data_IF_171643984129
#
_entry.id   IF_171643984129
#
_cell.length_a   1.000
_cell.length_b   1.000
_cell.length_c   1.000
_cell.angle_alpha   90.00
_cell.angle_beta   90.00
_cell.angle_gamma   90.00
#
_symmetry.space_group_name_H-M   'P 1'
#
loop_
_entity.id
_entity.type
_entity.pdbx_description
1 polymer ?
#
# COMPACT_ATOMS: atom_id res chain seq x y z
N UNK A 1 17.81 -10.25 -6.66
CA UNK A 1 17.20 -11.23 -6.32
C UNK A 1 15.81 -10.58 -6.02
N UNK A 2 15.00 -11.78 -6.69
CA UNK A 2 13.50 -11.53 -6.78
C UNK A 2 12.81 -11.13 -5.29
N UNK A 3 12.12 -11.10 -4.54
CA UNK A 3 11.37 -11.31 -3.49
C UNK A 3 11.30 -12.96 -2.75
N UNK A 4 11.91 -13.44 -1.53
CA UNK A 4 11.79 -14.74 -1.21
C UNK A 4 10.68 -15.09 -1.12
N UNK A 5 9.84 -16.23 -2.51
CA UNK A 5 9.25 -16.43 -2.95
C UNK A 5 8.67 -17.46 -1.95
N UNK A 6 9.34 -17.78 -0.67
CA UNK A 6 9.04 -18.48 0.35
C UNK A 6 8.47 -17.90 1.67
N UNK A 7 8.33 -16.13 1.21
CA UNK A 7 7.69 -15.25 2.18
C UNK A 7 6.09 -15.12 2.27
N UNK A 8 5.19 -15.60 3.13
CA UNK A 8 4.05 -15.63 3.05
C UNK A 8 3.54 -14.77 3.91
N UNK A 9 2.11 -14.67 4.18
CA UNK A 9 1.27 -14.13 5.07
C UNK A 9 1.62 -14.68 6.34
N UNK A 10 1.33 -16.16 6.41
CA UNK A 10 1.34 -16.97 7.58
C UNK A 10 3.08 -16.14 8.23
N UNK A 11 3.91 -16.28 7.32
CA UNK A 11 5.22 -15.91 8.16
C UNK A 11 5.24 -14.25 8.85
N UNK A 12 4.26 -13.57 8.02
CA UNK A 12 4.48 -12.01 8.90
C UNK A 12 3.57 -11.74 9.57
N UNK A 13 2.21 -12.53 9.65
CA UNK A 13 1.51 -12.58 10.58
C UNK A 13 1.38 -12.58 11.77
N UNK A 14 0.75 -11.87 12.47
CA UNK A 14 0.41 -11.17 13.75
C UNK A 14 -0.74 -11.66 14.72
N UNK A 15 -1.00 -12.66 15.83
CA UNK A 15 -2.15 -13.19 16.09
C UNK A 15 -2.52 -12.43 16.97
N UNK A 16 -1.92 -11.29 17.88
CA UNK A 16 -2.30 -10.01 18.45
C UNK A 16 -3.14 -9.06 17.98
N UNK A 17 -4.43 -8.99 17.62
CA UNK A 17 -5.06 -7.95 16.96
C UNK A 17 -6.76 -7.42 17.41
N UNK A 18 -6.80 -6.35 17.31
CA UNK A 18 -8.16 -6.07 17.82
C UNK A 18 -9.54 -6.55 16.57
N UNK A 19 -10.07 -7.54 17.04
CA UNK A 19 -11.68 -7.73 16.59
C UNK A 19 -12.48 -7.37 17.66
N UNK A 20 -13.81 -6.66 16.41
CA UNK A 20 -15.15 -6.27 17.47
C UNK A 20 -15.94 -6.79 16.31
N UNK A 21 -16.76 -6.80 16.59
CA UNK A 21 -18.23 -6.50 15.96
C UNK A 21 -18.98 -5.43 15.18
N UNK A 22 -19.53 -5.42 14.46
CA UNK A 22 -20.02 -3.93 13.53
C UNK A 22 -20.97 -3.60 14.61
N UNK A 23 -21.66 -4.16 15.02
CA UNK A 23 -22.82 -3.65 15.75
C UNK A 23 -22.15 -3.30 17.34
N UNK A 24 -20.39 -3.48 17.45
CA UNK A 24 -20.27 -2.93 18.64
C UNK A 24 -20.37 -1.09 18.74
N UNK A 25 -20.42 -0.74 19.54
CA UNK A 25 -20.04 0.88 19.84
C UNK A 25 -18.74 1.45 19.63
N UNK A 26 -18.64 2.44 18.67
CA UNK A 26 -17.15 3.02 18.52
C UNK A 26 -16.61 3.28 19.47
N UNK A 27 -17.08 4.00 20.75
CA UNK A 27 -16.72 4.06 21.96
C UNK A 27 -15.56 2.74 22.28
N UNK A 28 -15.78 1.73 22.40
CA UNK A 28 -15.43 0.53 22.43
C UNK A 28 -13.67 0.12 21.36
N UNK A 29 -14.14 0.94 20.13
CA UNK A 29 -13.18 0.36 19.13
C UNK A 29 -12.33 1.52 19.71
N UNK A 30 -12.67 2.87 19.59
CA UNK A 30 -11.17 3.78 19.92
C UNK A 30 -10.72 3.79 21.30
N UNK A 31 -11.33 2.88 22.18
CA UNK A 31 -10.78 2.51 23.21
C UNK A 31 -9.83 1.49 23.25
N UNK A 32 -9.77 0.63 22.55
CA UNK A 32 -9.13 -0.50 22.07
C UNK A 32 -7.90 -0.22 21.50
N UNK A 33 -8.24 0.68 20.58
CA UNK A 33 -7.13 1.10 19.91
C UNK A 33 -5.76 2.04 20.31
N UNK A 34 -6.24 3.28 21.38
CA UNK A 34 -5.87 3.79 22.15
C UNK A 34 -4.59 2.86 23.08
N UNK A 35 -5.49 1.67 23.58
CA UNK A 35 -4.50 0.94 24.88
C UNK A 35 -3.56 0.06 23.65
N UNK A 36 -3.73 -0.16 22.67
CA UNK A 36 -2.59 -1.10 21.94
C UNK A 36 -2.12 -0.13 20.94
N UNK A 37 -1.58 0.64 20.70
CA UNK A 37 -1.53 2.03 19.94
C UNK A 37 -1.72 1.61 18.41
N UNK A 38 -3.20 0.28 18.43
CA UNK A 38 -3.25 -0.40 16.79
C UNK A 38 -3.53 0.56 16.03
N UNK A 39 -3.08 0.57 14.60
CA UNK A 39 -3.14 1.29 13.58
C UNK A 39 -4.49 1.09 12.91
N UNK A 40 -5.22 -0.08 13.01
CA UNK A 40 -6.59 -0.29 12.67
C UNK A 40 -7.15 -1.42 13.52
N UNK A 41 -8.07 -2.05 13.15
CA UNK A 41 -8.77 -3.05 13.76
C UNK A 41 -9.65 -3.96 12.78
N UNK A 42 -9.54 -5.17 12.90
CA UNK A 42 -10.63 -6.06 12.06
C UNK A 42 -12.14 -6.03 12.56
N UNK A 43 -12.77 -6.03 11.62
CA UNK A 43 -14.50 -6.41 11.67
C UNK A 43 -14.76 -7.50 11.38
N UNK A 44 -15.66 -8.46 12.77
CA UNK A 44 -16.00 -9.58 12.13
C UNK A 44 -16.78 -10.18 13.08
N UNK A 45 -18.39 -10.73 12.29
CA UNK A 45 -19.67 -10.85 12.95
C UNK A 45 -19.66 -12.27 12.67
N UNK A 46 -18.75 -13.23 12.96
CA UNK A 46 -18.85 -14.61 12.77
C UNK A 46 -17.79 -15.16 11.44
N UNK A 47 -18.59 -14.04 10.77
CA UNK A 47 -17.77 -13.79 8.96
C UNK A 47 -17.08 -12.26 8.89
N UNK A 48 -15.88 -12.06 8.07
CA UNK A 48 -15.13 -11.17 8.03
C UNK A 48 -15.84 -10.38 7.53
N UNK A 49 -15.92 -8.58 7.99
CA UNK A 49 -16.85 -7.95 7.43
C UNK A 49 -15.83 -6.63 6.65
N UNK A 50 -14.66 -6.15 7.27
CA UNK A 50 -13.82 -5.44 6.29
C UNK A 50 -12.71 -4.94 7.85
N UNK A 51 -12.16 -3.86 7.76
CA UNK A 51 -10.89 -3.38 8.79
C UNK A 51 -11.85 -1.82 8.95
N UNK A 52 -10.95 -1.34 10.14
CA UNK A 52 -11.55 0.00 10.55
C UNK A 52 -10.12 0.88 10.68
N UNK A 53 -9.45 1.88 9.88
CA UNK A 53 -8.51 2.27 10.24
C UNK A 53 -8.40 3.76 10.89
N UNK A 54 -7.53 3.95 11.89
CA UNK A 54 -7.29 5.34 12.12
C UNK A 54 -8.11 6.53 11.18
N UNK A 55 -7.42 5.98 9.89
CA UNK A 55 -7.48 7.08 9.09
C UNK A 55 -9.17 7.06 8.81
N UNK A 56 -9.37 6.66 8.50
CA UNK A 56 -11.21 6.44 8.06
C UNK A 56 -11.50 6.80 9.51
N UNK A 57 -11.69 6.47 10.99
CA UNK A 57 -12.73 7.49 11.65
C UNK A 57 -12.26 8.74 11.57
N UNK A 58 -11.44 9.30 11.26
CA UNK A 58 -11.35 10.94 10.97
C UNK A 58 -11.31 11.55 9.71
N UNK A 59 -11.73 10.69 9.14
CA UNK A 59 -12.18 11.49 7.70
C UNK A 59 -13.89 11.21 7.92
N UNK A 60 -14.45 10.16 8.51
CA UNK A 60 -16.10 9.94 9.00
C UNK A 60 -16.18 11.65 10.15
N UNK A 61 -17.49 11.45 10.05
CA UNK A 61 -17.92 12.87 10.95
C UNK A 61 -18.59 11.34 11.95
N UNK A 62 -18.13 11.28 12.93
CA UNK A 62 -18.26 10.43 14.13
C UNK A 62 -18.78 10.92 15.31
N UNK A 63 -19.59 10.25 15.97
CA UNK A 63 -20.67 10.62 17.17
C UNK A 63 -19.94 9.24 18.21
N UNK A 64 -19.63 9.58 18.57
CA UNK A 64 -19.12 8.25 19.66
C UNK A 64 -19.96 7.89 20.58
N UNK A 65 -21.22 8.89 20.96
CA UNK A 65 -22.02 8.19 22.32
C UNK A 65 -22.78 7.16 21.55
N UNK A 66 -22.93 7.46 19.94
CA UNK A 66 -24.18 6.60 19.28
C UNK A 66 -24.04 5.92 18.02
N UNK A 67 -22.97 6.30 17.56
CA UNK A 67 -22.74 5.09 16.23
C UNK A 67 -21.86 3.85 16.41
N UNK A 68 -22.26 3.30 15.97
CA UNK A 68 -21.52 1.72 15.58
C UNK A 68 -20.68 1.49 14.64
N UNK A 69 -19.64 0.46 14.98
CA UNK A 69 -18.30 0.15 13.99
C UNK A 69 -18.93 0.29 12.64
N UNK A 70 -20.10 -0.65 12.41
CA UNK A 70 -20.73 -0.25 10.87
C UNK A 70 -20.65 0.69 9.87
N UNK A 71 -21.03 1.78 10.55
CA UNK A 71 -20.50 2.93 10.11
C UNK A 71 -19.16 3.78 9.53
N UNK A 72 -18.46 2.92 9.94
CA UNK A 72 -17.22 3.21 9.36
C UNK A 72 -16.24 2.03 9.05
N UNK A 73 -16.68 0.98 8.51
CA UNK A 73 -15.71 -0.59 8.47
C UNK A 73 -15.59 0.20 6.75
N UNK A 74 -14.29 -0.44 6.21
CA UNK A 74 -13.74 -0.36 5.06
C UNK A 74 -13.65 -1.68 4.43
N UNK A 75 -14.11 -1.93 3.36
CA UNK A 75 -13.86 -3.14 2.54
C UNK A 75 -12.41 -3.34 2.49
N UNK A 76 -11.81 -3.83 2.59
CA UNK A 76 -10.45 -4.33 2.58
C UNK A 76 -10.34 -6.13 2.20
N UNK A 77 -9.65 -6.73 1.32
CA UNK A 77 -9.56 -8.06 0.97
C UNK A 77 -8.44 -8.66 2.09
N UNK A 78 -8.86 -10.35 2.45
CA UNK A 78 -8.11 -11.02 3.56
C UNK A 78 -7.44 -11.59 2.43
N UNK A 79 -5.86 -11.82 3.47
CA UNK A 79 -4.93 -12.43 2.68
C UNK A 79 -5.64 -14.14 3.03
N UNK A 80 -4.85 -15.08 2.16
CA UNK A 80 -4.39 -16.44 2.79
C UNK A 80 -3.44 -16.30 2.94
N UNK A 81 -3.50 -17.39 3.96
CA UNK A 81 -2.13 -17.76 4.75
C UNK A 81 -0.80 -18.01 3.51
N UNK A 82 -1.42 -18.42 2.27
CA UNK A 82 -0.15 -18.89 1.05
C UNK A 82 -0.05 -17.93 0.78
N UNK A 83 -0.93 -16.64 0.45
CA UNK A 83 -0.33 -14.98 -0.41
C UNK A 83 0.98 -14.88 -0.17
N UNK A 84 1.51 -14.95 -1.40
CA UNK A 84 3.26 -14.35 -0.89
C UNK A 84 3.60 -12.68 -0.53
N UNK A 85 4.40 -12.36 -0.20
CA UNK A 85 4.96 -10.89 -0.18
C UNK A 85 4.51 -10.14 -1.36
N UNK A 86 4.45 -10.35 -2.16
CA UNK A 86 4.44 -9.27 -3.66
C UNK A 86 3.07 -9.33 -3.69
N UNK A 87 1.73 -10.60 -3.29
CA UNK A 87 0.29 -10.01 -2.64
C UNK A 87 -0.36 -9.15 -2.10
N UNK A 88 0.46 -9.08 -0.97
CA UNK A 88 0.39 -8.44 0.47
C UNK A 88 0.80 -6.83 0.05
N UNK A 89 2.07 -7.01 -0.94
CA UNK A 89 2.12 -5.12 -1.37
C UNK A 89 1.22 -4.90 -2.19
N UNK A 90 0.64 -5.64 -3.08
CA UNK A 90 0.09 -5.43 -4.04
C UNK A 90 -1.36 -4.98 -3.33
N UNK A 91 -1.64 -5.42 -2.33
CA UNK A 91 -3.30 -5.22 -1.57
C UNK A 91 -3.26 -4.12 -0.76
N UNK A 92 -1.19 -3.93 0.23
CA UNK A 92 -1.47 -2.98 0.68
C UNK A 92 -1.52 -1.66 0.32
N UNK A 93 -1.33 -1.60 -1.50
CA UNK A 93 -1.13 -0.18 -2.44
C UNK A 93 -2.24 -0.14 -3.11
N UNK A 94 -3.30 -1.17 -3.05
CA UNK A 94 -4.07 -1.21 -3.34
C UNK A 94 -5.46 -0.34 -2.72
N UNK A 95 -5.56 -0.85 -1.06
CA UNK A 95 -6.50 -0.92 -0.61
C UNK A 95 -6.21 0.52 0.68
N UNK A 96 -4.97 1.20 0.37
CA UNK A 96 -4.50 2.39 1.22
C UNK A 96 -4.59 1.99 2.39
N UNK A 97 -3.97 0.83 2.83
CA UNK A 97 -4.05 0.23 4.43
C UNK A 97 -2.86 0.09 4.56
N UNK A 98 -2.39 0.08 5.99
CA UNK A 98 -1.08 -0.87 6.70
C UNK A 98 -1.11 -1.72 7.39
N UNK A 99 -2.63 -2.58 7.26
CA UNK A 99 -2.69 -3.57 8.00
C UNK A 99 -3.39 -4.72 7.26
N UNK A 100 -3.53 -6.32 6.90
CA UNK A 100 -3.80 -6.58 6.10
C UNK A 100 -4.60 -8.04 7.15
N UNK A 101 -5.86 -8.17 7.20
CA UNK A 101 -6.45 -9.31 7.56
C UNK A 101 -5.63 -10.07 7.01
N UNK A 102 -5.59 -11.73 7.74
CA UNK A 102 -5.07 -12.83 7.31
C UNK A 102 -6.11 -13.94 7.94
N UNK A 103 -7.08 -15.02 6.52
CA UNK A 103 -7.84 -15.59 7.00
C UNK A 103 -7.53 -16.95 6.86
N UNK A 104 -8.41 -18.41 7.73
CA UNK A 104 -8.12 -19.56 7.56
C UNK A 104 -9.75 -19.83 7.67
N UNK A 105 -10.22 -20.95 6.66
CA UNK A 105 -11.35 -21.37 6.46
C UNK A 105 -12.35 -19.78 6.20
N UNK A 106 -12.36 -18.93 6.14
CA UNK A 106 -13.54 -17.81 6.34
C UNK A 106 -13.07 -16.93 7.46
N UNK A 107 -12.58 -17.33 8.65
CA UNK A 107 -11.93 -16.39 9.80
C UNK A 107 -10.64 -16.09 9.91
N UNK A 108 -11.05 -14.55 10.23
CA UNK A 108 -9.99 -14.07 10.88
C UNK A 108 -8.39 -14.89 11.91
N UNK A 109 -7.13 -14.82 11.21
CA UNK A 109 -6.35 -15.31 12.11
C UNK A 109 -5.66 -14.60 12.73
N UNK A 110 -4.70 -13.50 11.86
CA UNK A 110 -4.26 -13.02 12.43
C UNK A 110 -4.30 -11.32 11.19
N UNK A 111 -3.45 -10.72 11.91
CA UNK A 111 -2.84 -9.16 11.01
C UNK A 111 -1.35 -9.01 10.50
N UNK A 112 -1.39 -8.72 9.13
CA UNK A 112 -0.26 -8.77 8.45
C UNK A 112 -0.04 -6.81 8.24
N UNK A 113 1.36 -6.34 9.09
CA UNK A 113 1.75 -4.83 8.95
C UNK A 113 2.21 -4.73 7.85
N UNK A 114 2.30 -3.38 7.44
CA UNK A 114 3.45 -3.06 6.49
C UNK A 114 5.21 -2.38 6.63
N UNK A 115 4.99 -2.07 8.09
CA UNK A 115 6.43 -2.36 8.24
C UNK A 115 6.91 -3.78 8.71
N UNK A 116 6.10 -4.78 8.63
CA UNK A 116 6.67 -6.63 9.22
C UNK A 116 7.30 -6.87 7.47
N UNK A 117 6.15 -6.42 6.53
CA UNK A 117 6.23 -6.29 5.22
C UNK A 117 7.83 -5.65 4.61
N UNK A 118 8.09 -4.48 4.80
CA UNK A 118 9.32 -3.62 4.55
C UNK A 118 10.24 -4.29 5.07
N UNK A 119 10.14 -4.89 5.97
CA UNK A 119 11.32 -5.20 6.76
C UNK A 119 12.00 -6.67 6.31
N UNK A 120 11.24 -7.29 6.03
CA UNK A 120 11.72 -8.92 5.00
C UNK A 120 12.04 -8.47 3.65
N UNK A 121 11.49 -7.00 3.45
CA UNK A 121 11.87 -6.93 2.00
C UNK A 121 13.43 -5.96 2.04
N UNK A 122 13.61 -5.65 3.11
CA UNK A 122 14.89 -4.89 3.42
C UNK A 122 15.83 -6.53 2.84
N UNK A 123 15.60 -7.17 3.68
CA UNK A 123 16.54 -8.57 4.00
C UNK A 123 16.79 -9.30 2.54
N UNK A 124 15.53 -9.08 1.44
CA UNK A 124 15.75 -9.82 0.27
C UNK A 124 16.28 -9.49 -0.90
N UNK A 125 16.08 -7.95 -0.64
CA UNK A 125 16.18 -7.16 -2.38
C UNK A 125 17.04 -5.95 -1.92
N UNK A 126 17.24 -5.44 -3.50
CA UNK A 126 18.25 -4.73 -4.09
C UNK A 126 18.05 -2.93 -3.56
N UNK A 127 16.51 -2.89 -3.22
CA UNK A 127 15.85 -1.78 -2.50
C UNK A 127 16.78 -1.26 -1.41
N UNK A 128 17.76 -1.95 -0.82
CA UNK A 128 18.36 -1.75 0.98
C UNK A 128 19.47 -0.93 0.37
N UNK A 129 19.86 -0.76 -0.77
CA UNK A 129 21.32 -0.05 -1.06
C UNK A 129 20.98 0.77 -1.51
N UNK A 130 19.62 1.15 -2.07
CA UNK A 130 19.08 2.89 -2.58
C UNK A 130 19.30 3.75 -1.60
N UNK A 131 19.78 4.88 -2.56
CA UNK A 131 19.48 6.53 -1.77
C UNK A 131 17.81 6.60 -1.70
N UNK A 132 17.70 7.37 -0.06
CA UNK A 132 16.61 7.79 0.26
C UNK A 132 16.12 9.08 -1.24
N UNK A 133 17.04 9.61 -1.04
CA UNK A 133 16.50 10.54 -2.65
C UNK A 133 16.07 10.18 -3.60
N UNK A 134 16.21 8.84 -4.28
CA UNK A 134 15.76 8.03 -5.42
C UNK A 134 14.25 7.83 -5.09
N UNK A 135 13.77 7.73 -3.80
CA UNK A 135 12.23 7.31 -3.83
C UNK A 135 11.56 7.87 -3.11
N UNK A 136 12.01 9.17 -1.57
CA UNK A 136 11.69 9.89 -0.88
C UNK A 136 10.65 11.32 -2.05
N UNK A 137 9.63 11.39 -1.91
CA UNK A 137 9.17 12.90 -2.31
C UNK A 137 9.92 13.82 -1.32
N UNK A 138 10.44 14.57 -2.70
CA UNK A 138 11.47 15.95 -2.43
C UNK A 138 10.51 17.29 -2.36
N UNK A 139 11.19 18.04 -1.17
CA UNK A 139 10.37 19.53 -1.34
C UNK A 139 8.96 19.26 -0.61
N UNK A 140 9.23 18.60 0.55
CA UNK A 140 7.81 18.12 1.08
C UNK A 140 6.93 19.56 1.71
N UNK A 141 5.70 19.54 1.76
CA UNK A 141 4.99 20.62 2.41
C UNK A 141 5.53 20.49 4.11
N UNK A 142 5.65 22.17 4.42
CA UNK A 142 5.96 22.63 5.18
C UNK A 142 5.56 23.28 6.09
N UNK A 143 5.38 23.34 7.66
CA UNK A 143 4.64 24.92 7.83
C UNK A 143 5.67 25.29 9.17
N UNK A 144 5.23 26.32 9.41
CA UNK A 144 6.25 27.12 10.56
C UNK A 144 5.67 26.84 12.02
N UNK A 145 6.11 27.11 12.87
CA UNK A 145 5.98 27.33 14.41
C UNK A 145 4.51 27.92 14.80
N UNK A 146 4.15 28.82 14.31
CA UNK A 146 3.04 30.17 14.26
C UNK A 146 2.19 29.61 13.51
N UNK A 147 2.33 28.90 12.58
CA UNK A 147 0.92 28.79 11.70
C UNK A 147 0.14 27.49 12.81
N UNK A 148 -1.53 27.80 12.36
CA UNK A 148 -2.46 27.23 13.15
C UNK A 148 -2.99 25.45 12.97
N UNK A 149 -3.38 25.11 13.56
CA UNK A 149 -3.89 24.06 14.07
C UNK A 149 -4.65 23.69 12.44
N UNK A 150 -5.81 24.92 12.53
CA UNK A 150 -6.72 25.03 11.34
C UNK A 150 -6.07 25.17 10.08
N UNK A 151 -4.55 25.82 10.04
CA UNK A 151 -3.93 25.64 8.78
C UNK A 151 -3.89 24.43 8.27
N UNK A 152 -3.48 23.58 9.44
CA UNK A 152 -2.42 21.96 9.21
C UNK A 152 -3.04 21.45 8.76
N UNK A 153 -4.57 21.37 9.49
CA UNK A 153 -5.94 20.00 9.26
C UNK A 153 -6.13 20.19 7.70
N UNK A 154 -5.90 21.58 7.51
CA UNK A 154 -6.79 22.28 6.24
C UNK A 154 -6.11 21.29 5.03
N UNK A 155 -4.63 21.67 5.28
CA UNK A 155 -3.48 21.28 4.32
C UNK A 155 -3.84 19.81 4.07
N UNK A 156 -3.57 19.19 5.64
CA UNK A 156 -3.44 17.77 5.52
C UNK A 156 -4.95 17.09 4.77
N UNK A 157 -5.62 17.25 4.90
CA UNK A 157 -7.26 17.71 4.14
C UNK A 157 -7.20 17.29 2.80
N UNK A 158 -6.89 18.67 2.42
CA UNK A 158 -6.74 19.13 0.63
C UNK A 158 -5.80 17.98 -0.17
N UNK A 159 -4.72 17.98 0.49
CA UNK A 159 -3.17 17.40 0.21
C UNK A 159 -3.44 15.51 0.16
N UNK A 160 -3.79 14.88 1.24
CA UNK A 160 -4.25 13.48 1.86
C UNK A 160 -2.86 13.62 2.24
N UNK A 161 -2.11 14.10 3.26
CA UNK A 161 -0.98 13.51 3.76
C UNK A 161 -1.12 13.98 5.66
N UNK A 162 -0.91 12.76 5.92
CA UNK A 162 -0.63 12.80 7.63
C UNK A 162 0.14 13.52 8.56
N UNK A 163 1.28 13.90 7.89
CA UNK A 163 2.36 14.38 8.83
C UNK A 163 2.95 15.63 7.99
N UNK A 164 3.10 16.47 8.79
CA UNK A 164 3.75 17.52 8.25
C UNK A 164 5.02 18.19 8.73
N UNK A 165 6.52 18.31 8.52
CA UNK A 165 7.31 18.73 8.67
C UNK A 165 7.44 20.18 9.53
N UNK A 166 7.53 20.68 10.63
CA UNK A 166 7.56 21.89 11.04
C UNK A 166 9.03 22.54 11.54
N UNK A 167 8.82 23.85 10.66
CA UNK A 167 10.42 25.00 10.66
C UNK A 167 10.13 25.84 11.41
N UNK A 168 11.36 26.24 12.29
CA UNK A 168 11.63 27.61 12.69
C UNK A 168 11.68 28.61 12.13
N UNK A 169 11.80 29.62 12.55
CA UNK A 169 12.05 31.38 11.69
C UNK A 169 13.23 31.36 10.32
N UNK A 170 14.10 30.32 10.84
CA UNK A 170 15.40 30.21 10.08
C UNK A 170 14.98 28.94 8.99
N UNK A 171 13.89 28.35 8.78
CA UNK A 171 13.88 27.19 7.74
C UNK A 171 14.08 26.19 8.18
N UNK A 172 15.03 25.80 9.83
CA UNK A 172 15.47 24.48 9.85
C UNK A 172 14.22 23.91 10.64
N UNK A 173 14.42 22.60 10.48
CA UNK A 173 13.02 21.55 10.95
C UNK A 173 13.53 21.50 12.48
N UNK A 174 11.96 22.20 13.46
CA UNK A 174 11.61 21.77 14.61
C UNK A 174 10.91 20.95 15.32
N UNK A 175 9.98 20.31 14.48
CA UNK A 175 9.17 19.61 14.62
C UNK A 175 8.84 18.73 13.56
N UNK A 176 7.92 17.81 14.12
CA UNK A 176 6.95 17.27 13.10
C UNK A 176 5.35 17.12 13.76
N UNK A 177 4.23 17.73 12.97
CA UNK A 177 2.99 17.79 13.31
C UNK A 177 2.18 16.10 12.61
N UNK A 178 1.69 15.59 13.76
CA UNK A 178 1.06 14.13 12.90
C UNK A 178 -0.49 14.52 12.92
N UNK A 179 -1.48 13.78 11.94
CA UNK A 179 -2.97 13.85 12.38
C UNK A 179 -3.20 13.07 13.66
N UNK A 180 -2.33 12.08 14.04
CA UNK A 180 -2.47 11.38 14.66
C UNK A 180 -2.19 12.09 16.38
N UNK A 181 -1.68 13.54 16.41
CA UNK A 181 -1.05 14.35 17.70
C UNK A 181 -2.49 15.17 17.80
N UNK A 182 -2.83 15.59 16.60
CA UNK A 182 -4.34 16.74 16.30
C UNK A 182 -5.18 15.62 17.23
N UNK A 183 -5.49 14.19 16.70
CA UNK A 183 -6.41 13.38 17.11
C UNK A 183 -6.71 13.10 18.59
N UNK A 184 -5.33 12.27 19.26
CA UNK A 184 -5.38 11.75 20.66
C UNK A 184 -5.39 12.65 21.75
N UNK A 185 -4.80 14.32 21.11
CA UNK A 185 -5.04 15.22 22.36
C UNK A 185 -6.32 16.03 22.23
N UNK A 186 -6.85 16.21 21.51
CA UNK A 186 -8.35 16.80 21.35
C UNK A 186 -9.81 16.12 21.05
N UNK A 187 -9.85 15.38 19.98
CA UNK A 187 -11.24 14.82 19.54
C UNK A 187 -11.19 13.11 20.83
N UNK A 188 -10.49 12.71 21.52
CA UNK A 188 -10.25 11.64 21.95
C UNK A 188 -10.38 12.01 23.77
N UNK A 189 -10.03 13.14 24.07
CA UNK A 189 -10.24 13.17 25.60
C UNK A 189 -11.49 13.02 26.09
N UNK A 190 -11.57 11.87 27.31
CA UNK A 190 -12.95 11.75 27.65
C UNK A 190 -13.35 12.63 28.87
N UNK A 191 -14.50 13.24 28.32
CA UNK A 191 -15.34 14.28 28.96
C UNK A 191 -15.02 13.43 30.27
N UNK A 192 -14.22 14.15 31.26
CA UNK A 192 -14.27 14.06 32.44
C UNK A 192 -15.58 14.29 33.06
N UNK A 193 -16.40 13.37 33.29
CA UNK A 193 -18.06 13.21 34.04
C UNK A 193 -17.19 13.65 35.57
N UNK A 194 -16.81 15.03 35.70
CA UNK A 194 -16.78 15.21 37.41
C UNK A 194 -18.12 16.17 37.53
N UNK A 195 -18.85 15.47 38.45
CA UNK A 195 -20.10 15.87 38.59
C UNK A 195 -20.01 17.60 39.00
N UNK A 196 -21.57 17.56 38.25
CA UNK A 196 -22.20 19.39 38.05
C UNK A 196 -23.69 19.31 37.72
N UNK A 197 -24.69 18.94 38.00
CA UNK A 197 -26.04 19.05 37.91
C UNK A 197 -25.79 20.15 37.24
N UNK A 198 -26.06 20.74 35.91
CA UNK A 198 -26.44 21.68 35.06
C UNK A 198 -27.57 21.18 33.78
N UNK A 199 -28.95 21.50 33.51
CA UNK A 199 -29.78 21.67 32.86
C UNK A 199 -29.75 20.78 32.09
N UNK A 200 -30.90 19.84 31.78
CA UNK A 200 -31.76 19.47 31.30
C UNK A 200 -32.28 20.58 29.73
N UNK A 201 -31.74 20.64 28.81
CA UNK A 201 -32.21 21.59 27.83
C UNK A 201 -31.43 22.28 26.64
N UNK A 202 -30.87 21.52 25.91
CA UNK A 202 -30.80 22.31 24.31
C UNK A 202 -30.01 20.98 23.46
N UNK A 203 -30.89 21.03 22.42
CA UNK A 203 -30.46 19.96 21.53
C UNK A 203 -28.89 19.98 20.81
N UNK A 204 -27.96 19.08 21.04
CA UNK A 204 -26.56 19.29 20.60
C UNK A 204 -26.31 18.63 19.62
N UNK A 205 -27.19 19.42 18.25
CA UNK A 205 -27.22 19.44 17.12
C UNK A 205 -25.97 20.07 16.12
N UNK A 206 -25.27 20.55 17.41
CA UNK A 206 -23.48 21.63 16.62
C UNK A 206 -22.90 20.76 17.75
N UNK A 207 -22.39 19.75 17.68
CA UNK A 207 -20.99 19.07 18.43
C UNK A 207 -19.99 19.63 17.79
N UNK A 208 -19.68 21.28 17.73
CA UNK A 208 -18.13 21.74 18.33
C UNK A 208 -17.95 22.27 19.72
N UNK A 209 -17.29 21.88 20.81
CA UNK A 209 -17.17 22.54 21.81
C UNK A 209 -16.60 23.53 21.97
N UNK A 210 -17.00 24.72 22.26
CA UNK A 210 -16.10 26.12 22.57
C UNK A 210 -14.87 25.91 22.68
N UNK A 211 -14.09 24.86 23.04
CA UNK A 211 -12.54 24.90 23.04
C UNK A 211 -12.44 24.11 22.27
N UNK A 212 -12.64 23.43 21.29
CA UNK A 212 -12.11 22.91 20.13
C UNK A 212 -12.28 24.13 18.79
N UNK A 213 -13.09 24.74 18.83
CA UNK A 213 -12.96 26.18 18.30
C UNK A 213 -12.13 27.24 18.43
N UNK A 214 -11.40 27.04 20.15
CA UNK A 214 -10.17 28.04 20.06
C UNK A 214 -8.94 27.23 19.89
N UNK A 215 -8.81 25.96 19.83
CA UNK A 215 -7.85 24.91 19.31
C UNK A 215 -7.56 25.03 18.31
N UNK A 216 -7.96 25.64 16.86
CA UNK A 216 -7.56 25.91 15.66
C UNK A 216 -7.57 26.61 15.66
N UNK A 217 -6.92 27.83 16.25
CA UNK A 217 -6.07 28.93 16.32
C UNK A 217 -4.88 28.96 16.82
N UNK A 218 -4.73 28.04 17.86
CA UNK A 218 -3.76 27.92 18.78
C UNK A 218 -2.09 27.44 17.58
N UNK A 219 -0.96 27.71 18.33
CA UNK A 219 0.19 27.77 17.63
C UNK A 219 0.29 26.20 17.03
N UNK A 220 1.51 25.85 16.51
CA UNK A 220 1.30 24.27 15.81
C UNK A 220 2.98 24.04 16.99
N UNK A 221 3.73 25.21 17.22
CA UNK A 221 4.60 24.86 18.40
C UNK A 221 3.93 24.33 19.50
N UNK A 222 2.94 24.09 20.32
CA UNK A 222 2.42 24.15 21.38
C UNK A 222 1.71 22.18 21.03
N UNK A 223 1.77 21.46 20.04
CA UNK A 223 1.19 20.57 19.50
C UNK A 223 2.16 19.72 18.63
N UNK A 224 3.23 20.21 17.85
CA UNK A 224 4.44 19.19 17.38
C UNK A 224 4.39 18.13 18.70
N UNK A 225 5.70 17.49 18.17
CA UNK A 225 6.65 16.52 18.50
C UNK A 225 7.81 16.93 18.14
N UNK A 226 8.37 17.54 19.40
CA UNK A 226 10.17 18.28 19.02
C UNK A 226 10.84 16.85 19.11
N UNK A 227 10.56 15.22 18.99
CA UNK A 227 11.46 14.83 18.88
C UNK A 227 11.25 14.24 17.07
N UNK A 228 12.19 14.57 16.05
CA UNK A 228 12.04 14.39 14.96
C UNK A 228 13.80 13.48 14.55
N UNK A 229 12.88 11.60 14.60
CA UNK A 229 14.56 11.23 14.11
C UNK A 229 14.17 11.56 11.97
N UNK A 230 15.37 11.74 12.17
CA UNK A 230 15.87 12.37 10.90
C UNK A 230 16.25 11.34 10.22
N UNK A 231 17.06 11.59 8.81
CA UNK A 231 18.15 10.99 7.92
C UNK A 231 18.69 12.31 6.67
N UNK A 232 19.71 11.71 6.69
CA UNK A 232 20.21 12.37 5.26
C UNK A 232 19.68 11.52 4.09
N UNK A 233 19.48 12.68 3.04
CA UNK A 233 19.25 12.55 1.53
C UNK A 233 19.59 11.43 1.14
N UNK A 234 21.14 10.84 1.19
CA UNK A 234 22.00 10.09 0.64
C UNK A 234 22.46 8.87 1.62
N UNK A 235 21.22 8.59 2.67
CA UNK A 235 21.23 7.53 3.37
C UNK A 235 20.25 6.27 2.38
N UNK A 236 21.32 4.86 3.04
CA UNK A 236 20.46 4.29 2.87
C UNK A 236 19.41 3.81 2.98
N UNK A 237 18.15 2.88 2.00
CA UNK A 237 16.95 2.19 2.42
C UNK A 237 16.46 1.68 3.78
N UNK A 238 18.01 0.58 3.86
CA UNK A 238 18.61 0.06 4.69
C UNK A 238 18.52 0.85 6.08
N UNK A 239 18.76 1.74 6.11
CA UNK A 239 18.97 2.42 7.49
C UNK A 239 17.76 3.59 7.78
N UNK A 240 17.31 3.22 6.54
CA UNK A 240 15.48 4.69 6.55
C UNK A 240 14.77 3.23 7.45
N UNK A 241 14.62 2.23 7.10
CA UNK A 241 13.62 0.99 7.20
C UNK A 241 14.32 0.89 8.94
N UNK A 242 15.42 0.97 9.42
CA UNK A 242 15.63 1.02 10.55
C UNK A 242 15.21 1.17 11.26
N UNK A 243 15.42 2.95 11.02
CA UNK A 243 14.57 4.21 11.75
C UNK A 243 13.27 4.10 11.98
N UNK A 244 12.66 3.69 11.01
CA UNK A 244 11.20 3.13 10.92
C UNK A 244 10.98 2.43 12.15
N UNK A 245 11.70 0.92 12.15
CA UNK A 245 11.82 -0.11 12.87
C UNK A 245 11.79 0.63 14.39
N UNK A 246 13.11 1.21 14.56
CA UNK A 246 13.30 1.08 16.32
C UNK A 246 12.88 2.51 16.72
N UNK A 247 11.96 3.27 15.64
CA UNK A 247 11.19 4.34 16.54
C UNK A 247 9.50 4.07 16.38
N UNK A 248 9.26 3.02 15.59
CA UNK A 248 7.72 2.92 15.18
C UNK A 248 7.08 3.74 14.36
N UNK A 249 8.13 4.30 13.24
CA UNK A 249 7.40 5.28 12.64
C UNK A 249 7.16 5.28 11.07
N UNK A 250 5.79 6.28 10.85
CA UNK A 250 5.44 5.68 9.92
C UNK A 250 6.22 6.38 8.71
N UNK A 251 7.27 7.29 8.57
CA UNK A 251 8.32 8.20 7.86
C UNK A 251 9.18 8.63 8.60
N UNK A 252 10.24 9.59 7.61
CA UNK A 252 11.24 9.73 7.99
C UNK A 252 11.57 10.97 7.35
N UNK A 253 11.85 12.36 8.01
CA UNK A 253 12.39 13.26 7.23
C UNK A 253 13.65 13.38 6.86
N UNK A 254 13.73 13.48 5.68
CA UNK A 254 14.85 13.72 5.22
C UNK A 254 15.57 15.26 5.05
N UNK A 255 17.07 15.41 5.99
CA UNK A 255 17.50 16.96 6.26
C UNK A 255 18.74 16.60 5.76
N UNK A 256 18.87 17.93 4.90
CA UNK A 256 19.90 18.61 5.02
C UNK A 256 20.79 19.92 5.45
N UNK A 257 21.41 20.49 6.23
CA UNK A 257 21.66 21.65 6.87
C UNK A 257 20.58 21.89 7.63
N UNK A 258 20.33 20.86 8.38
CA UNK A 258 19.12 21.19 9.48
C UNK A 258 17.88 21.14 8.85
N UNK A 259 17.44 21.51 7.07
CA UNK A 259 16.82 21.99 6.42
C UNK A 259 15.73 20.50 6.12
N UNK A 260 15.05 20.65 6.20
CA UNK A 260 13.45 19.33 5.66
C UNK A 260 13.96 19.39 3.72
N UNK A 261 14.49 18.58 3.41
CA UNK A 261 14.26 18.44 1.76
C UNK A 261 13.63 17.37 1.17
N UNK A 262 13.19 16.70 2.26
CA UNK A 262 12.08 15.38 1.73
C UNK A 262 11.28 14.66 2.83
N UNK A 263 10.46 13.84 2.40
CA UNK A 263 9.97 12.79 3.21
C UNK A 263 9.79 11.50 2.72
N UNK A 264 10.59 10.46 3.20
CA UNK A 264 10.20 9.65 3.02
C UNK A 264 8.98 8.67 3.48
N UNK A 265 7.73 8.10 3.28
CA UNK A 265 6.61 6.63 3.57
C UNK A 265 7.51 5.42 3.58
N UNK A 266 6.17 4.60 4.55
CA UNK A 266 5.77 3.18 4.15
C UNK A 266 5.57 2.95 3.06
N UNK A 267 4.94 3.79 2.24
CA UNK A 267 3.74 3.97 0.91
C UNK A 267 4.92 4.43 -0.09
N UNK A 268 5.64 5.34 -0.28
CA UNK A 268 7.07 4.52 -1.17
C UNK A 268 8.06 3.76 -0.83
N UNK A 269 7.95 3.39 0.01
CA UNK A 269 8.48 1.21 -0.19
C UNK A 269 8.15 0.68 -0.54
N UNK A 270 6.67 0.39 -0.17
CA UNK A 270 5.78 -0.23 -1.10
C UNK A 270 5.96 -0.25 -2.03
N UNK A 271 5.78 1.01 -2.45
CA UNK A 271 5.95 1.30 -4.29
C UNK A 271 6.90 0.95 -5.19
N UNK A 272 8.02 1.06 -4.29
CA UNK A 272 9.26 1.05 -4.52
C UNK A 272 9.37 -0.09 -4.75
N UNK A 273 9.00 -1.39 -4.21
CA UNK A 273 8.96 -2.51 -3.88
C UNK A 273 7.69 -3.45 -5.00
N UNK A 274 7.29 -2.71 -5.29
CA UNK A 274 6.40 -3.08 -6.56
C UNK A 274 7.12 -2.99 -7.90
N UNK A 275 7.47 -1.66 -8.16
CA UNK A 275 8.55 -1.00 -8.94
C UNK A 275 9.52 -2.13 -9.60
N UNK A 276 10.15 -2.71 -9.13
CA UNK A 276 11.88 -3.05 -9.17
C UNK A 276 11.06 -4.82 -9.49
N UNK A 277 10.08 -5.14 -9.52
CA UNK A 277 9.44 -6.31 -10.27
C UNK A 277 8.58 -6.51 -11.47
N UNK A 278 8.18 -4.92 -11.78
CA UNK A 278 7.76 -4.23 -13.11
C UNK A 278 9.46 -4.58 -13.85
N UNK A 279 10.29 -4.20 -13.56
CA UNK A 279 11.51 -3.52 -14.43
C UNK A 279 12.31 -5.48 -14.47
N UNK A 280 12.01 -6.44 -13.58
CA UNK A 280 12.89 -7.47 -13.91
C UNK A 280 11.82 -8.68 -14.93
N UNK A 281 10.71 -8.28 -14.71
CA UNK A 281 9.83 -8.98 -15.86
C UNK A 281 10.67 -8.62 -17.03
N UNK A 282 11.48 -9.60 -17.72
CA UNK A 282 12.29 -9.67 -19.58
C UNK A 282 10.93 -9.23 -19.87
N UNK A 283 10.05 -8.79 -20.03
CA UNK A 283 9.23 -8.55 -21.43
C UNK A 283 9.83 -6.56 -22.65
N UNK A 284 9.64 -7.49 -23.61
CA UNK A 284 9.92 -6.42 -23.93
C UNK A 284 8.79 -6.64 -25.71
N UNK A 285 8.07 -5.11 -25.95
CA UNK A 285 7.28 -5.32 -27.26
C UNK A 285 7.93 -4.33 -27.66
N UNK A 286 7.90 -5.29 -29.28
CA UNK A 286 8.41 -5.09 -30.36
C UNK A 286 7.53 -4.49 -31.34
N UNK A 287 7.85 -3.16 -31.92
CA UNK A 287 6.49 -2.54 -33.11
C UNK A 287 5.39 -1.98 -32.30
N UNK A 288 5.36 -1.78 -30.91
CA UNK A 288 3.75 -1.57 -30.41
C UNK A 288 3.17 -0.68 -31.22
N UNK A 289 1.62 -0.95 -31.29
CA UNK A 289 0.44 0.14 -31.89
C UNK A 289 0.56 1.18 -30.95
N UNK A 290 0.19 2.53 -31.88
CA UNK A 290 -0.45 3.70 -30.72
C UNK A 290 -1.82 3.20 -30.27
N UNK A 291 -2.20 3.21 -28.92
CA UNK A 291 -3.43 2.82 -28.04
C UNK A 291 -3.75 3.51 -27.11
N UNK A 292 -4.86 3.60 -26.34
CA UNK A 292 -5.08 4.15 -25.57
C UNK A 292 -4.61 4.03 -23.81
N UNK A 293 -5.01 5.09 -22.79
CA UNK A 293 -4.35 3.89 -21.96
C UNK A 293 -4.60 2.88 -20.69
N UNK A 294 -6.10 3.23 -21.39
CA UNK A 294 -7.14 2.03 -20.90
C UNK A 294 -6.97 1.01 -21.54
N UNK A 295 -6.33 0.80 -22.93
CA UNK A 295 -6.47 -0.34 -23.48
C UNK A 295 -5.07 -0.80 -23.36
N UNK A 296 -4.13 -0.10 -23.03
CA UNK A 296 -2.44 -0.42 -22.78
C UNK A 296 -2.75 -1.19 -21.50
N UNK A 297 -3.36 -0.77 -20.36
CA UNK A 297 -3.42 -1.25 -19.18
C UNK A 297 -3.29 -3.06 -19.15
N UNK A 298 -5.14 -3.24 -19.99
CA UNK A 298 -5.40 -4.37 -20.30
C UNK A 298 -4.59 -5.29 -21.16
N UNK A 299 -3.71 -4.93 -22.15
CA UNK A 299 -2.84 -5.63 -22.92
C UNK A 299 -1.82 -5.98 -21.79
N UNK A 300 -1.28 -5.14 -21.42
CA UNK A 300 -0.11 -5.03 -19.83
C UNK A 300 -0.05 -6.04 -19.02
N UNK A 301 -1.77 -6.22 -18.54
CA UNK A 301 -1.73 -6.84 -17.55
C UNK A 301 -1.46 -8.44 -18.13
N UNK A 302 -2.67 -8.74 -19.28
CA UNK A 302 -2.48 -9.87 -20.04
C UNK A 302 -1.12 -10.99 -20.10
N UNK A 303 -0.45 -9.61 -20.77
CA UNK A 303 1.02 -10.19 -21.19
C UNK A 303 1.77 -11.17 -19.91
N UNK A 304 1.70 -9.85 -18.30
CA UNK A 304 2.29 -9.86 -16.97
C UNK A 304 1.69 -11.04 -16.16
N UNK A 305 0.23 -11.56 -16.64
CA UNK A 305 -0.35 -12.68 -16.02
C UNK A 305 0.07 -14.05 -16.73
N UNK A 306 0.26 -13.57 -17.85
CA UNK A 306 1.26 -14.45 -18.62
C UNK A 306 2.46 -15.39 -18.43
N UNK A 307 3.18 -14.47 -18.25
CA UNK A 307 4.61 -14.11 -17.70
C UNK A 307 4.53 -15.00 -16.72
N UNK A 308 3.73 -14.60 -15.35
CA UNK A 308 4.43 -14.93 -14.57
C UNK A 308 3.69 -16.44 -13.72
N UNK A 309 2.80 -16.89 -14.71
CA UNK A 309 2.32 -18.26 -14.61
C UNK A 309 3.28 -19.25 -15.45
N UNK A 310 3.95 -18.87 -16.64
CA UNK A 310 5.02 -19.15 -17.08
C UNK A 310 6.45 -19.44 -16.23
N UNK A 311 6.45 -18.18 -15.29
CA UNK A 311 7.52 -18.48 -14.62
C UNK A 311 7.23 -19.52 -13.67
N UNK A 312 6.42 -19.36 -13.03
CA UNK A 312 6.21 -20.86 -11.82
C UNK A 312 5.95 -21.94 -12.24
N UNK A 313 6.09 -22.51 -14.05
CA UNK A 313 6.33 -23.49 -14.55
C UNK A 313 7.64 -24.07 -14.74
N UNK A 314 8.49 -22.40 -15.21
CA UNK A 314 9.64 -22.80 -15.87
C UNK A 314 10.76 -22.26 -14.79
N UNK A 315 11.34 -22.37 -13.75
CA UNK A 315 12.34 -21.66 -13.22
C UNK A 315 13.32 -20.46 -14.13
N UNK A 316 13.83 -19.56 -13.77
CA UNK A 316 14.56 -19.03 -14.56
C UNK A 316 14.42 -18.61 -15.91
N UNK A 317 13.66 -17.51 -16.19
CA UNK A 317 12.93 -16.89 -17.42
C UNK A 317 13.90 -16.56 -18.38
N UNK A 318 14.25 -16.36 -18.84
CA UNK A 318 15.69 -15.46 -19.34
C UNK A 318 14.67 -13.89 -20.46
N UNK A 319 13.70 -14.29 -21.39
CA UNK A 319 12.55 -13.43 -21.55
C UNK A 319 11.28 -13.36 -22.26
N UNK A 320 10.37 -12.69 -22.48
CA UNK A 320 9.49 -12.69 -23.08
C UNK A 320 9.10 -11.39 -24.46
N UNK A 321 9.00 -11.42 -25.41
CA UNK A 321 9.15 -10.73 -26.61
C UNK A 321 8.10 -10.63 -27.09
N UNK A 322 6.91 -9.54 -27.50
CA UNK A 322 5.96 -9.86 -27.89
C UNK A 322 6.30 -8.62 -28.79
N UNK A 323 6.30 -9.67 -30.21
CA UNK A 323 6.25 -8.51 -31.48
C UNK A 323 4.91 -8.45 -32.20
N UNK A 324 4.31 -7.56 -32.77
CA UNK A 324 3.51 -6.77 -33.06
C UNK A 324 3.76 -6.86 -35.03
N UNK A 325 2.78 -7.29 -35.48
CA UNK A 325 2.58 -6.75 -36.88
C UNK A 325 1.18 -6.34 -37.07
N UNK A 326 1.09 -5.72 -38.04
CA UNK A 326 0.05 -4.79 -38.69
C UNK A 326 -0.22 -5.10 -40.23
N UNK A 327 -1.37 -5.53 -40.69
CA UNK A 327 -1.84 -5.71 -42.27
C UNK A 327 -2.94 -4.70 -42.19
N UNK A 328 -2.56 -3.79 -43.13
CA UNK A 328 -3.92 -3.10 -43.82
C UNK A 328 -5.08 -4.15 -44.87
N UNK A 329 -5.99 -4.18 -44.71
CA UNK A 329 -6.63 -4.75 -45.22
C UNK A 329 -7.91 -3.88 -46.13
N UNK A 330 -8.57 -4.47 -46.90
CA UNK A 330 -9.44 -3.17 -47.89
C UNK A 330 -10.48 -3.36 -47.17
N UNK A 331 -10.61 -2.27 -47.00
CA UNK A 331 -12.07 -0.90 -46.18
C UNK A 331 -11.69 -0.64 -44.85
N UNK A 332 -10.33 -0.29 -44.89
CA UNK A 332 -9.66 0.50 -44.00
C UNK A 332 -9.47 -0.61 -42.75
N UNK A 333 -9.86 -1.51 -42.00
CA UNK A 333 -9.84 -2.10 -41.08
C UNK A 333 -7.83 -2.45 -40.93
N UNK A 334 -7.65 -2.60 -39.74
CA UNK A 334 -5.99 -3.59 -39.49
C UNK A 334 -6.23 -4.67 -38.86
N UNK A 335 -5.95 -5.37 -39.27
CA UNK A 335 -5.85 -6.89 -38.67
C UNK A 335 -4.29 -6.88 -37.93
N UNK A 336 -4.13 -7.39 -36.92
CA UNK A 336 -3.21 -7.62 -36.11
C UNK A 336 -2.99 -8.75 -35.90
N UNK A 337 -1.25 -8.99 -36.02
CA UNK A 337 -0.47 -10.28 -36.19
C UNK A 337 0.09 -9.80 -34.35
N UNK A 338 -0.04 -11.26 -33.29
CA UNK A 338 1.00 -10.65 -32.22
C UNK A 338 2.07 -12.24 -32.42
N UNK A 339 2.99 -12.03 -32.31
CA UNK A 339 3.91 -13.15 -31.97
C UNK A 339 4.50 -13.15 -30.72
N UNK A 340 4.35 -14.23 -30.01
CA UNK A 340 5.03 -13.72 -28.48
C UNK A 340 5.95 -15.23 -28.31
N UNK A 341 7.07 -14.80 -28.13
CA UNK A 341 8.60 -15.68 -28.05
C UNK A 341 8.64 -15.29 -26.75
N UNK A 342 8.92 -16.84 -25.66
CA UNK A 342 9.26 -16.99 -24.62
C UNK A 342 10.41 -17.76 -24.65
N UNK A 343 11.56 -17.33 -24.00
CA UNK A 343 12.85 -18.03 -23.61
C UNK A 343 13.08 -18.25 -22.42
N UNK A 344 13.69 -19.17 -22.16
CA UNK A 344 13.89 -20.06 -20.66
C UNK A 344 15.68 -21.05 -21.05
N UNK A 345 16.38 -21.21 -19.91
CA UNK A 345 17.32 -22.33 -20.44
C UNK A 345 16.45 -23.55 -20.82
N UNK A 346 16.91 -23.94 -21.85
CA UNK A 346 16.54 -25.38 -21.95
C UNK A 346 15.37 -25.43 -22.64
N UNK A 347 14.73 -24.08 -22.94
CA UNK A 347 13.26 -24.15 -23.54
C UNK A 347 12.68 -22.85 -24.15
N UNK A 348 11.72 -22.88 -25.29
CA UNK A 348 11.93 -21.68 -26.12
C UNK A 348 10.53 -22.27 -26.72
N UNK A 349 10.02 -21.44 -26.33
CA UNK A 349 8.24 -21.07 -26.51
C UNK A 349 7.67 -20.30 -27.70
N UNK A 350 6.87 -20.56 -29.31
CA UNK A 350 6.39 -19.49 -29.91
C UNK A 350 5.24 -19.69 -30.04
N UNK A 351 4.20 -18.71 -29.64
CA UNK A 351 2.94 -18.93 -30.10
C UNK A 351 2.27 -17.63 -30.96
N UNK A 352 1.53 -18.11 -31.84
CA UNK A 352 1.29 -16.44 -32.95
C UNK A 352 -0.49 -16.57 -33.18
N UNK A 353 -0.98 -15.01 -33.02
CA UNK A 353 -2.68 -14.99 -33.33
C UNK A 353 -2.36 -13.97 -33.82
N UNK A 354 -3.54 -13.96 -34.51
CA UNK A 354 -4.08 -12.47 -35.39
C UNK A 354 -5.89 -12.31 -35.87
N UNK A 355 -5.57 -11.23 -34.92
CA UNK A 355 -7.37 -10.35 -34.96
C UNK A 355 -7.23 -9.21 -35.47
N UNK A 356 -8.60 -8.71 -35.43
CA UNK A 356 -9.24 -7.35 -35.82
C UNK A 356 -9.01 -6.43 -34.67
N UNK A 357 -9.19 -6.82 -33.27
CA UNK A 357 -8.95 -6.37 -32.19
C UNK A 357 -7.42 -6.85 -31.50
N UNK A 358 -6.71 -5.38 -31.29
CA UNK A 358 -5.61 -6.19 -30.96
C UNK A 358 -5.17 -6.29 -29.28
N UNK A 359 -6.08 -6.43 -28.38
CA UNK A 359 -6.43 -6.85 -27.20
C UNK A 359 -6.85 -8.62 -27.44
N UNK A 360 -7.78 -8.81 -28.03
CA UNK A 360 -7.82 -10.35 -28.99
C UNK A 360 -6.49 -11.39 -29.17
N UNK A 361 -5.93 -10.42 -30.07
CA UNK A 361 -4.60 -11.03 -30.55
C UNK A 361 -4.03 -11.59 -29.63
N UNK A 362 -3.64 -10.59 -28.53
CA UNK A 362 -2.51 -10.43 -27.47
C UNK A 362 -3.25 -10.93 -26.74
N UNK A 363 -4.18 -11.43 -26.19
CA UNK A 363 -4.43 -13.13 -25.26
C UNK A 363 -4.81 -14.34 -26.16
N UNK A 364 -5.22 -14.03 -27.13
CA UNK A 364 -5.08 -15.18 -28.58
C UNK A 364 -3.80 -16.08 -28.23
N UNK A 365 -2.47 -15.20 -28.54
CA UNK A 365 -1.06 -15.36 -28.26
C UNK A 365 -0.79 -15.79 -27.19
N UNK A 366 -1.01 -15.38 -25.77
CA UNK A 366 -0.95 -15.68 -24.38
C UNK A 366 -1.32 -16.64 -24.29
N UNK A 367 -2.56 -16.93 -24.50
CA UNK A 367 -3.32 -18.49 -23.74
C UNK A 367 -2.70 -19.63 -24.84
N UNK A 368 -2.32 -19.12 -26.47
CA UNK A 368 -1.50 -20.27 -26.73
C UNK A 368 -0.14 -21.07 -26.13
N UNK A 369 0.01 -19.63 -25.93
CA UNK A 369 1.58 -20.01 -25.49
C UNK A 369 1.15 -20.84 -23.71
N UNK A 370 0.65 -20.16 -23.21
CA UNK A 370 0.40 -21.09 -21.94
C UNK A 370 0.31 -22.80 -22.30
N UNK A 371 -0.75 -22.96 -23.15
CA UNK A 371 -0.76 -24.02 -23.76
C UNK A 371 0.45 -24.61 -24.12
N UNK A 372 0.60 -24.21 -24.71
CA UNK A 372 2.04 -25.27 -25.10
C UNK A 372 3.46 -25.02 -24.01
N UNK A 373 3.39 -24.41 -23.08
CA UNK A 373 4.01 -24.66 -22.05
C UNK A 373 3.30 -25.68 -21.32
N UNK A 374 2.66 -26.14 -21.11
CA UNK A 374 1.49 -27.11 -19.95
C UNK A 374 1.74 -28.28 -20.97
N UNK A 375 2.23 -28.36 -22.23
CA UNK A 375 2.26 -29.77 -22.96
C UNK A 375 4.02 -29.97 -22.89
N UNK A 376 4.51 -29.00 -22.85
CA UNK A 376 6.25 -29.41 -22.77
C UNK A 376 6.92 -29.75 -21.47
N UNK A 377 6.08 -29.07 -20.37
CA UNK A 377 5.96 -29.10 -18.89
C UNK A 377 5.53 -31.14 -18.84
N UNK A 378 4.73 -31.22 -19.29
CA UNK A 378 4.30 -32.96 -19.15
C UNK A 378 5.40 -33.94 -19.63
N UNK A 379 5.79 -33.55 -20.41
CA UNK A 379 6.80 -34.40 -21.62
C UNK A 379 8.28 -34.57 -20.37
N UNK A 380 8.67 -33.27 -19.83
CA UNK A 380 9.84 -33.68 -18.72
C UNK A 380 9.61 -34.18 -17.89
N UNK A 381 8.68 -34.19 -17.30
CA UNK A 381 8.28 -35.52 -15.98
C UNK A 381 8.13 -36.71 -16.41
N UNK A 382 7.72 -36.84 -17.60
CA UNK A 382 7.75 -38.81 -18.17
C UNK A 382 9.03 -39.39 -18.68
N UNK A 383 10.19 -38.54 -19.03
CA UNK A 383 11.81 -38.92 -19.86
C UNK A 383 11.83 -39.01 -17.64
N UNK A 384 11.87 -38.60 -16.60
CA UNK A 384 12.45 -38.61 -15.16
C UNK A 384 11.62 -40.06 -14.65
N UNK A 385 10.51 -40.92 -15.18
CA UNK A 385 9.95 -41.73 -14.84
C UNK A 385 10.18 -43.07 -15.34
N UNK A 386 10.84 -42.79 -16.60
CA UNK A 386 11.69 -44.11 -17.19
C UNK A 386 12.93 -44.13 -17.12
N UNK A 387 13.56 -43.96 -16.40
CA UNK A 387 14.67 -43.67 -15.91
C UNK A 387 15.34 -44.16 -15.04
N UNK A 388 14.50 -45.41 -14.77
CA UNK A 388 14.41 -45.51 -13.03
C UNK A 388 14.37 -47.07 -13.86
#
# INVERSE_FOLDING_TARGET
MAFNDNITAANLMKNNFINLSEDAPISKLIGKMKESKAEGAVVSDGTYCGIVTKRKLFKTKIDVAKMKIQKVIEKCPALSEADGIERIVQLMLNSETRILPVQRAGKIIGVVHALDVINELRAVNEMANMQAQQIATLNPIVLAEKDTIAKAMHIMRTKDIGRIPITDAKGRLSGILSFRDIVEKYLLKPVSRKGSSVSRGRSASSSFSPEHASMLNLPIADEMSDVVVTAGKKDSLSRIIQLMQQHSLPDIVLVENDRPVGIITIRDLLKQAAAQKQEKRNIQFISMPKIDEIDLGLLQRSVTETYDKLQRLVQNILALNIQFKKYSAQFGRIKYEVHAHFSAPGLTLVATDADWNLLSAVQGAMRKLEKEALGKSKWSYKKKTYRR
#
